data_IF_478444880719
#
_entry.id   IF_478444880719
#
_cell.length_a   1.000
_cell.length_b   1.000
_cell.length_c   1.000
_cell.angle_alpha   90.00
_cell.angle_beta   90.00
_cell.angle_gamma   90.00
#
_symmetry.space_group_name_H-M   'P 1'
#
loop_
_entity.id
_entity.type
_entity.pdbx_description
1 polymer ?
#
# COMPACT_ATOMS: atom_id res chain seq x y z
N UNK A 1 9.17 -3.86 5.13
CA UNK A 1 10.10 -3.36 5.11
C UNK A 1 9.88 -2.13 5.16
N UNK A 2 9.79 -0.55 5.64
CA UNK A 2 9.67 0.72 5.43
C UNK A 2 10.97 1.24 5.30
N UNK A 3 11.45 1.99 3.84
CA UNK A 3 12.71 2.51 4.23
C UNK A 3 12.45 3.99 4.64
N UNK A 4 12.87 4.14 5.91
CA UNK A 4 12.89 6.16 5.99
C UNK A 4 14.00 6.37 5.46
N UNK A 5 13.92 7.95 5.80
CA UNK A 5 14.54 8.89 4.88
C UNK A 5 16.70 8.21 5.75
N UNK A 6 17.61 8.47 4.72
CA UNK A 6 18.91 8.49 4.81
C UNK A 6 19.30 7.23 5.34
N UNK A 7 18.37 6.17 4.52
CA UNK A 7 19.29 4.84 4.04
C UNK A 7 18.50 3.56 5.33
N UNK A 8 17.54 4.23 6.77
CA UNK A 8 17.34 3.43 7.58
C UNK A 8 16.22 2.63 6.99
N UNK A 9 15.90 1.32 8.11
CA UNK A 9 14.98 0.90 7.42
C UNK A 9 13.76 0.73 8.97
N UNK A 10 12.61 0.45 8.93
CA UNK A 10 11.35 0.27 9.68
C UNK A 10 11.15 -0.90 9.45
N UNK A 11 10.95 -1.94 10.28
CA UNK A 11 10.08 -2.82 10.35
C UNK A 11 9.51 -3.29 11.36
N UNK A 12 7.93 -3.01 11.17
CA UNK A 12 7.24 -3.17 12.26
C UNK A 12 7.56 -3.97 13.95
N UNK A 13 8.03 -5.01 13.36
CA UNK A 13 8.32 -6.53 14.14
C UNK A 13 9.86 -5.74 15.42
N UNK A 14 10.11 -5.12 14.81
CA UNK A 14 11.55 -4.83 15.14
C UNK A 14 11.94 -4.15 15.94
N UNK A 15 10.83 -3.33 16.63
CA UNK A 15 11.02 -2.16 17.82
C UNK A 15 11.53 -2.33 18.90
N UNK A 16 12.09 -3.54 19.17
CA UNK A 16 12.73 -3.85 20.23
C UNK A 16 14.28 -3.38 19.94
N UNK A 17 14.70 -3.19 18.70
CA UNK A 17 16.15 -3.02 17.89
C UNK A 17 16.45 -1.30 18.38
N UNK A 18 15.62 -0.45 17.66
CA UNK A 18 15.75 1.00 18.06
C UNK A 18 14.69 1.77 19.21
N UNK A 19 15.38 2.63 19.64
CA UNK A 19 14.52 3.76 20.32
C UNK A 19 13.74 4.76 19.73
N UNK A 20 14.53 4.81 18.62
CA UNK A 20 14.03 6.08 17.26
C UNK A 20 12.50 5.33 16.75
N UNK A 21 12.72 3.71 16.39
CA UNK A 21 11.62 2.70 15.46
C UNK A 21 10.65 2.90 16.54
N UNK A 22 10.87 3.15 18.02
CA UNK A 22 9.73 2.91 19.12
C UNK A 22 8.49 3.60 18.64
N UNK A 23 9.04 4.74 18.96
CA UNK A 23 8.25 6.17 18.55
C UNK A 23 7.13 6.14 17.39
N UNK A 24 7.82 5.94 16.30
CA UNK A 24 7.67 5.90 14.78
C UNK A 24 6.07 4.32 14.97
N UNK A 25 6.51 3.09 15.76
CA UNK A 25 5.86 2.55 15.66
C UNK A 25 4.66 2.35 16.66
N UNK A 26 4.35 3.28 17.19
CA UNK A 26 3.52 3.34 18.29
C UNK A 26 2.31 4.57 17.33
N UNK A 27 3.54 5.66 16.97
CA UNK A 27 2.51 6.27 15.70
C UNK A 27 1.34 5.74 14.47
N UNK A 28 2.38 4.32 14.35
CA UNK A 28 2.07 3.64 13.20
C UNK A 28 0.99 2.08 13.52
N UNK A 29 -0.29 3.11 13.63
CA UNK A 29 -1.61 1.73 14.38
C UNK A 29 -1.86 0.83 13.37
N UNK A 30 -1.52 1.09 12.21
CA UNK A 30 -2.02 0.42 11.40
C UNK A 30 -1.11 -1.31 11.63
N UNK A 31 0.25 -1.23 11.45
CA UNK A 31 1.20 -1.88 11.56
C UNK A 31 1.70 -2.49 12.89
N UNK A 32 0.74 -2.19 14.08
CA UNK A 32 0.87 -1.89 15.39
C UNK A 32 1.45 -3.63 16.07
N UNK A 33 0.60 -4.16 15.23
CA UNK A 33 0.79 -6.19 15.97
C UNK A 33 0.79 -6.86 14.89
N UNK A 34 1.74 -6.41 13.55
CA UNK A 34 2.57 -7.23 12.43
C UNK A 34 3.77 -8.00 13.35
N UNK A 35 3.82 -9.12 13.06
CA UNK A 35 5.03 -9.75 13.26
C UNK A 35 5.52 -10.29 12.02
N UNK A 36 7.29 -10.02 11.70
CA UNK A 36 7.41 -10.86 10.65
C UNK A 36 7.75 -11.97 11.04
N UNK A 37 7.03 -13.22 10.06
CA UNK A 37 7.01 -14.41 10.29
C UNK A 37 8.42 -15.11 9.11
N UNK A 38 9.38 -16.06 10.04
CA UNK A 38 10.23 -16.75 9.15
C UNK A 38 8.92 -17.70 8.05
N UNK A 39 9.11 -17.02 6.60
CA UNK A 39 8.44 -18.23 5.69
C UNK A 39 9.62 -18.99 5.03
N UNK A 40 9.54 -19.92 4.89
CA UNK A 40 10.17 -20.97 4.38
C UNK A 40 10.37 -20.68 2.46
N UNK A 41 9.23 -19.91 2.28
CA UNK A 41 8.98 -19.64 0.69
C UNK A 41 9.54 -18.67 -0.09
N UNK A 42 10.66 -19.29 -0.94
CA UNK A 42 11.15 -18.39 -1.24
C UNK A 42 10.38 -17.09 -1.86
N UNK A 43 10.96 -15.83 -2.22
CA UNK A 43 10.30 -14.56 -2.96
C UNK A 43 10.12 -14.84 -4.69
N UNK A 44 10.66 -15.60 -5.46
CA UNK A 44 10.80 -16.21 -6.48
C UNK A 44 9.46 -17.12 -6.85
N UNK A 45 9.21 -18.57 -5.84
CA UNK A 45 8.61 -19.13 -5.70
C UNK A 45 7.23 -18.69 -5.50
N UNK A 46 7.02 -17.38 -4.44
CA UNK A 46 5.61 -17.24 -4.44
C UNK A 46 5.18 -16.08 -5.44
N UNK A 47 5.97 -15.56 -6.18
CA UNK A 47 5.96 -14.71 -7.32
C UNK A 47 5.38 -16.04 -8.83
N UNK A 48 6.30 -16.90 -8.44
CA UNK A 48 5.78 -17.99 -9.77
C UNK A 48 4.30 -18.51 -9.08
N UNK A 49 3.77 -18.50 -7.91
CA UNK A 49 2.93 -19.25 -7.63
C UNK A 49 1.58 -17.57 -8.15
N UNK A 50 1.82 -16.79 -8.00
CA UNK A 50 0.82 -15.75 -7.92
C UNK A 50 0.70 -15.39 -9.72
N UNK A 51 1.49 -15.84 -10.60
CA UNK A 51 1.51 -15.48 -12.22
C UNK A 51 0.48 -16.70 -12.35
N UNK A 52 0.64 -18.27 -11.82
CA UNK A 52 0.21 -19.06 -11.62
C UNK A 52 -1.27 -19.52 -11.70
N UNK A 53 -1.59 -18.70 -10.81
CA UNK A 53 -2.85 -18.58 -10.14
C UNK A 53 -3.74 -17.23 -10.90
N UNK A 54 -2.90 -16.27 -10.92
CA UNK A 54 -3.77 -15.06 -11.83
C UNK A 54 -3.31 -14.19 -12.85
N UNK A 55 -1.75 -15.35 -13.73
CA UNK A 55 -1.73 -15.25 -15.62
C UNK A 55 -1.17 -14.40 -15.47
N UNK A 56 -0.66 -13.43 -16.53
CA UNK A 56 0.55 -12.50 -16.48
C UNK A 56 0.48 -11.54 -16.44
N UNK A 57 -1.17 -11.43 -16.54
CA UNK A 57 -0.90 -9.78 -15.80
C UNK A 57 -1.12 -9.58 -14.00
N UNK A 58 -0.83 -10.59 -13.76
CA UNK A 58 -0.20 -10.45 -12.12
C UNK A 58 1.24 -10.20 -12.23
N UNK A 59 2.27 -10.25 -13.52
CA UNK A 59 3.25 -9.86 -13.14
C UNK A 59 3.29 -7.92 -13.13
N UNK A 60 2.64 -7.61 -13.88
CA UNK A 60 2.17 -5.77 -13.90
C UNK A 60 2.39 -5.46 -12.27
N UNK A 61 1.27 -6.29 -11.14
CA UNK A 61 0.79 -5.96 -10.20
C UNK A 61 2.35 -6.49 -9.32
N UNK A 62 3.28 -7.58 -9.53
CA UNK A 62 4.20 -7.82 -8.85
C UNK A 62 5.24 -6.45 -9.11
N UNK A 63 5.55 -6.02 -10.38
CA UNK A 63 6.38 -5.05 -10.60
C UNK A 63 5.57 -3.41 -10.26
N UNK A 64 5.05 -3.54 -9.98
CA UNK A 64 4.12 -2.41 -8.84
C UNK A 64 4.03 -2.54 -7.75
N UNK A 65 4.14 -3.59 -6.74
CA UNK A 65 4.60 -3.90 -5.62
C UNK A 65 6.01 -3.88 -5.08
N UNK A 66 6.64 -4.40 -5.90
CA UNK A 66 8.37 -3.92 -6.08
C UNK A 66 8.81 -2.32 -6.30
N UNK A 67 7.85 -1.51 -7.16
CA UNK A 67 8.12 -0.37 -7.38
C UNK A 67 7.62 0.61 -5.97
N UNK A 68 6.70 -0.10 -5.41
CA UNK A 68 5.84 0.70 -4.00
C UNK A 68 7.43 0.93 -2.86
N UNK A 69 8.05 -0.18 -2.83
CA UNK A 69 9.23 -0.79 -1.83
C UNK A 69 10.24 0.61 -2.44
N UNK A 70 10.40 1.08 -3.58
CA UNK A 70 11.34 1.70 -3.97
C UNK A 70 10.67 3.55 -4.07
N UNK A 71 9.65 3.67 -3.74
CA UNK A 71 8.73 5.28 -4.10
C UNK A 71 9.45 6.02 -4.24
N UNK A 72 10.19 6.22 -3.65
CA UNK A 72 10.87 7.78 -3.08
C UNK A 72 12.06 7.94 -4.35
N UNK A 73 12.72 6.45 -4.88
CA UNK A 73 13.44 6.77 -5.73
C UNK A 73 12.62 6.76 -6.97
N UNK A 74 11.30 6.03 -7.02
CA UNK A 74 10.68 6.24 -8.37
C UNK A 74 10.29 7.76 -8.65
N UNK A 75 9.84 8.08 -7.48
CA UNK A 75 9.41 9.71 -7.36
C UNK A 75 10.86 10.76 -7.77
N UNK A 76 11.78 10.16 -7.33
CA UNK A 76 12.96 11.29 -7.15
C UNK A 76 13.57 11.22 -9.01
N UNK A 77 12.55 10.48 -9.42
CA UNK A 77 13.77 10.30 -11.53
C UNK A 77 12.19 10.66 -12.07
N UNK A 78 10.81 10.32 -11.71
CA UNK A 78 9.83 10.13 -12.79
C UNK A 78 8.44 11.52 -12.13
N UNK A 79 9.00 12.50 -11.26
CA UNK A 79 8.31 13.48 -10.30
C UNK A 79 7.18 12.95 -9.99
N UNK A 80 6.44 11.85 -10.28
CA UNK A 80 5.20 10.90 -9.99
C UNK A 80 5.20 9.69 -9.57
N UNK A 81 4.21 8.76 -9.38
CA UNK A 81 3.79 7.62 -9.03
C UNK A 81 2.93 7.30 -9.37
N UNK A 82 2.66 6.11 -10.19
CA UNK A 82 1.59 5.27 -11.00
C UNK A 82 0.30 4.97 -9.86
N UNK A 83 -0.62 4.79 -10.04
CA UNK A 83 -1.86 3.86 -9.34
C UNK A 83 -1.98 2.90 -9.83
N UNK A 84 -2.15 1.78 -9.07
CA UNK A 84 -2.38 0.56 -9.83
C UNK A 84 -3.94 0.13 -10.16
N UNK A 85 -4.31 0.18 -10.94
CA UNK A 85 -6.18 -0.03 -11.16
C UNK A 85 -6.44 -1.18 -11.64
N UNK A 86 -6.86 -2.48 -10.92
CA UNK A 86 -7.73 -3.93 -11.03
C UNK A 86 -8.42 -3.23 -11.57
N UNK A 87 -8.70 -3.98 -13.27
CA UNK A 87 -10.09 -3.57 -13.85
C UNK A 87 -10.68 -5.42 -14.00
N UNK A 88 -11.71 -5.76 -14.43
CA UNK A 88 -12.75 -6.63 -14.74
C UNK A 88 -13.83 -7.09 -14.14
N UNK A 89 -14.77 -7.69 -14.78
CA UNK A 89 -15.94 -8.64 -14.12
C UNK A 89 -15.94 -8.92 -12.60
N UNK A 90 -17.28 -9.13 -12.33
CA UNK A 90 -17.04 -9.49 -11.04
C UNK A 90 -16.75 -10.87 -10.97
N UNK A 91 -16.27 -11.38 -9.68
CA UNK A 91 -15.62 -12.30 -9.42
C UNK A 91 -14.51 -13.49 -10.18
N UNK A 92 -13.60 -11.99 -11.00
CA UNK A 92 -12.62 -12.57 -11.38
C UNK A 92 -11.40 -12.01 -10.50
N UNK A 93 -11.31 -12.24 -8.96
CA UNK A 93 -10.16 -12.47 -8.28
C UNK A 93 -9.69 -10.99 -7.98
N UNK A 94 -10.54 -9.96 -8.77
CA UNK A 94 -9.48 -8.94 -8.36
C UNK A 94 -9.28 -8.46 -7.12
N UNK A 95 -10.12 -8.66 -5.61
CA UNK A 95 -9.85 -8.26 -4.56
C UNK A 95 -9.10 -9.20 -3.92
N UNK A 96 -9.00 -10.56 -4.36
CA UNK A 96 -7.99 -11.44 -3.70
C UNK A 96 -5.95 -11.51 -4.20
N UNK A 97 -6.12 -10.86 -5.78
CA UNK A 97 -5.42 -10.12 -6.45
C UNK A 97 -4.81 -9.17 -4.80
N UNK A 98 -4.87 -8.67 -5.00
CA UNK A 98 -4.82 -7.10 -4.25
C UNK A 98 -4.33 -7.58 -2.61
N UNK A 99 -5.51 -8.96 -1.75
CA UNK A 99 -5.09 -8.94 -0.83
C UNK A 99 -3.47 -9.55 -1.19
N UNK A 100 -3.45 -10.84 -2.02
CA UNK A 100 -2.34 -11.39 -2.14
C UNK A 100 -1.16 -10.48 -1.80
N UNK A 101 -1.07 -9.42 -2.79
CA UNK A 101 0.28 -8.61 -2.53
C UNK A 101 0.06 -8.04 -1.23
N UNK A 102 -1.26 -7.73 -0.31
CA UNK A 102 -1.14 -7.16 0.79
C UNK A 102 -0.58 -8.16 1.64
N UNK A 103 -0.27 -9.22 1.63
CA UNK A 103 -0.13 -10.36 2.48
C UNK A 103 1.89 -9.97 2.56
N UNK A 104 2.23 -8.83 1.87
CA UNK A 104 3.89 -8.56 2.36
C UNK A 104 4.22 -7.98 2.99
N UNK A 105 2.92 -6.95 3.70
CA UNK A 105 2.44 -6.12 4.64
C UNK A 105 2.00 -6.44 5.82
N UNK A 106 0.69 -7.40 5.67
CA UNK A 106 0.00 -8.18 7.00
C UNK A 106 0.05 -9.46 6.91
N UNK A 107 -0.32 -9.89 7.91
CA UNK A 107 -0.53 -11.27 8.40
C UNK A 107 -1.95 -11.18 8.03
N UNK A 108 -2.28 -12.29 7.44
CA UNK A 108 -3.82 -12.44 6.79
C UNK A 108 -4.29 -12.81 7.71
N UNK A 109 -4.36 -13.14 9.20
CA UNK A 109 -4.94 -13.84 10.27
C UNK A 109 -6.93 -13.07 10.46
N UNK A 110 -6.75 -11.84 9.76
CA UNK A 110 -8.13 -11.16 10.45
C UNK A 110 -8.87 -10.92 8.79
N UNK A 111 -10.49 -10.62 8.92
CA UNK A 111 -10.70 -10.08 7.95
C UNK A 111 -10.53 -9.08 7.04
N UNK A 112 -9.21 -9.48 6.16
CA UNK A 112 -9.37 -7.91 5.22
C UNK A 112 -10.45 -7.28 4.69
N UNK A 113 -10.71 -5.99 5.92
CA UNK A 113 -11.46 -5.23 4.69
C UNK A 113 -10.58 -3.72 3.90
N UNK A 114 -10.37 -3.55 2.82
CA UNK A 114 -10.08 -2.18 2.07
C UNK A 114 -11.29 -1.01 2.26
N UNK A 115 -10.60 0.17 2.24
CA UNK A 115 -11.01 1.10 2.46
C UNK A 115 -12.01 1.23 1.51
N UNK A 116 -13.42 1.70 1.01
CA UNK A 116 -14.06 1.87 -0.38
C UNK A 116 -14.09 2.85 -0.47
N UNK A 117 -13.54 3.49 -1.71
CA UNK A 117 -13.26 4.80 -2.27
C UNK A 117 -14.82 5.83 -2.48
N UNK A 118 -15.75 4.76 -2.79
CA UNK A 118 -17.15 5.39 -2.61
C UNK A 118 -17.91 5.79 -1.42
N UNK A 119 -17.74 4.43 -0.50
CA UNK A 119 -18.39 5.53 0.63
C UNK A 119 -17.71 5.94 1.84
N UNK A 120 -16.06 5.90 1.87
CA UNK A 120 -15.24 6.65 2.48
C UNK A 120 -15.36 7.89 2.11
N UNK A 121 -15.14 9.19 3.27
CA UNK A 121 -15.03 10.28 3.02
C UNK A 121 -14.24 10.52 2.98
N UNK A 122 -13.54 11.93 2.41
CA UNK A 122 -11.76 12.82 1.86
C UNK A 122 -11.11 12.67 2.76
N UNK A 123 -11.34 13.16 3.97
CA UNK A 123 -10.49 12.64 5.03
C UNK A 123 -10.32 11.29 5.81
N UNK A 124 -11.27 10.57 5.55
CA UNK A 124 -10.80 9.28 5.46
C UNK A 124 -9.80 8.34 4.97
N UNK A 125 -9.71 8.50 4.07
CA UNK A 125 -9.17 8.43 2.01
C UNK A 125 -7.88 9.14 2.71
N UNK A 126 -7.66 10.53 2.95
CA UNK A 126 -6.51 11.12 3.55
C UNK A 126 -5.27 10.44 4.28
N UNK A 127 -6.14 10.09 4.93
CA UNK A 127 -6.07 9.79 6.90
C UNK A 127 -5.22 8.23 6.35
N UNK A 128 -6.60 7.31 5.61
CA UNK A 128 -5.70 5.70 5.15
C UNK A 128 -4.51 5.78 4.51
N UNK A 129 -4.33 6.85 3.20
CA UNK A 129 -3.16 6.98 2.29
C UNK A 129 -1.96 7.33 3.15
N UNK A 130 -2.31 8.28 3.83
CA UNK A 130 -0.85 9.39 4.75
C UNK A 130 -0.11 8.73 5.90
N UNK A 131 -0.72 7.86 6.20
CA UNK A 131 -0.55 7.05 7.34
C UNK A 131 0.23 5.81 7.06
N UNK A 132 0.94 5.77 5.35
CA UNK A 132 1.81 4.61 5.04
C UNK A 132 2.76 5.43 4.06
N UNK A 133 3.70 4.77 4.32
CA UNK A 133 4.74 5.30 3.16
C UNK A 133 5.75 4.16 2.91
N UNK A 134 6.07 4.40 1.45
CA UNK A 134 6.76 3.19 0.83
C UNK A 134 5.87 1.42 0.91
N UNK A 135 4.92 1.18 0.74
CA UNK A 135 3.72 0.10 1.51
C UNK A 135 2.84 0.17 0.23
N UNK A 136 2.00 -0.74 -0.07
CA UNK A 136 0.57 -0.68 -0.74
C UNK A 136 -0.29 -0.44 0.22
N UNK A 137 -1.07 0.40 -0.62
CA UNK A 137 -2.50 0.73 0.33
C UNK A 137 -3.76 0.64 -1.06
N UNK A 138 -4.74 -0.60 -0.37
CA UNK A 138 -5.78 -1.10 -1.13
C UNK A 138 -6.85 -0.10 -0.76
N UNK A 139 -7.34 0.44 -2.24
CA UNK A 139 -8.47 1.33 -2.02
C UNK A 139 -9.56 0.22 -2.66
N UNK A 140 -10.76 0.13 -2.36
CA UNK A 140 -11.68 -1.22 -3.31
C UNK A 140 -13.30 -0.10 -3.50
N UNK A 141 -13.77 -0.58 -4.59
CA UNK A 141 -15.46 0.01 -5.10
C UNK A 141 -15.14 0.68 -5.99
N UNK A 142 -13.73 1.01 -6.80
CA UNK A 142 -14.11 2.37 -7.38
C UNK A 142 -15.46 2.12 -8.80
N UNK A 143 -15.91 3.05 -8.76
CA UNK A 143 -17.15 3.38 -9.83
C UNK A 143 -17.09 4.68 -10.78
N UNK A 144 -17.52 4.70 -11.77
CA UNK A 144 -17.48 5.47 -12.90
C UNK A 144 -18.71 6.75 -12.39
N UNK A 145 -19.36 6.75 -10.85
CA UNK A 145 -20.08 7.69 -10.15
C UNK A 145 -19.21 8.37 -9.06
N UNK A 146 -17.70 8.08 -8.76
CA UNK A 146 -17.24 8.37 -7.56
C UNK A 146 -17.56 10.21 -7.97
N UNK A 147 -17.80 10.59 -6.77
CA UNK A 147 -17.56 12.00 -6.62
C UNK A 147 -16.19 12.69 -7.61
N UNK A 148 -16.44 14.10 -8.13
CA UNK A 148 -15.22 14.73 -8.97
C UNK A 148 -14.10 14.82 -7.86
N UNK A 149 -14.06 15.17 -6.49
CA UNK A 149 -13.53 15.34 -5.79
C UNK A 149 -13.02 14.33 -5.46
N UNK A 150 -12.70 13.30 -5.68
CA UNK A 150 -12.68 11.83 -5.29
C UNK A 150 -11.46 11.63 -6.53
N UNK A 151 -12.03 11.88 -7.80
CA UNK A 151 -11.34 11.78 -8.85
C UNK A 151 -9.88 12.85 -8.90
N UNK A 152 -10.43 13.88 -8.32
CA UNK A 152 -9.14 14.99 -8.70
C UNK A 152 -7.87 14.09 -7.60
N UNK A 153 -8.44 14.07 -6.49
CA UNK A 153 -7.67 13.45 -5.19
C UNK A 153 -6.71 12.23 -5.73
N UNK A 154 -7.35 11.23 -6.73
CA UNK A 154 -6.87 10.14 -7.30
C UNK A 154 -5.46 10.65 -8.46
N UNK A 155 -5.83 11.66 -8.85
CA UNK A 155 -5.04 12.53 -9.82
C UNK A 155 -3.49 13.32 -8.85
N UNK A 156 -3.92 13.91 -7.67
CA UNK A 156 -3.40 14.54 -6.82
C UNK A 156 -1.95 13.38 -6.13
N UNK A 157 -2.68 12.02 -5.78
CA UNK A 157 -2.06 11.24 -5.40
C UNK A 157 -0.92 10.86 -6.25
N UNK A 158 -1.24 10.43 -7.67
CA UNK A 158 -0.29 9.93 -8.74
C UNK A 158 0.61 11.22 -9.08
N UNK A 159 0.52 12.79 -9.11
CA UNK A 159 1.24 13.71 -9.51
C UNK A 159 1.90 13.59 -7.75
N UNK A 160 1.66 13.31 -6.86
CA UNK A 160 2.57 12.95 -5.24
C UNK A 160 2.11 14.78 -4.77
N UNK A 161 1.28 15.30 -5.42
CA UNK A 161 0.74 16.43 -4.32
C UNK A 161 -0.27 16.18 -3.00
N UNK A 162 1.17 16.32 -2.34
CA UNK A 162 0.49 16.27 -0.97
C UNK A 162 -0.49 17.51 -0.19
N UNK A 163 -1.74 17.49 0.21
CA UNK A 163 -2.64 18.69 0.61
C UNK A 163 -1.30 18.74 1.80
N UNK A 164 -0.96 19.53 1.92
CA UNK A 164 0.05 20.60 3.23
C UNK A 164 -1.41 21.00 4.39
N UNK A 165 -1.45 20.30 5.25
CA UNK A 165 -2.38 20.27 6.48
C UNK A 165 -1.18 21.25 7.17
N UNK A 166 -1.96 22.57 6.90
CA UNK A 166 -1.97 23.90 7.73
C UNK A 166 -1.90 23.39 8.92
N UNK A 167 -1.17 23.56 9.91
CA UNK A 167 -0.96 23.01 11.55
C UNK A 167 -1.62 24.04 11.34
N UNK A 168 -2.78 24.43 12.45
CA UNK A 168 -3.24 25.34 12.99
C UNK A 168 -2.49 25.52 14.40
N UNK A 169 -1.87 26.06 14.72
CA UNK A 169 -1.61 26.12 15.91
C UNK A 169 -2.48 27.13 17.38
#
# INVERSE_FOLDING_TARGET
ILRLQAGKYYLPAMSKLNRDSRELYVSEKKFRHEKMVDNPTSQSDFFAKVVQVFGDNAKVGLCFYIATLFRDIVIGKSRSFPLLNAFGPKGCGKTEFAATLMNFFYKYETKYEPLSITNASMPALSDYVGGVSDALVHIDEYKNSITQNKVEWLKDLWNVIGRTKMNMD
#
